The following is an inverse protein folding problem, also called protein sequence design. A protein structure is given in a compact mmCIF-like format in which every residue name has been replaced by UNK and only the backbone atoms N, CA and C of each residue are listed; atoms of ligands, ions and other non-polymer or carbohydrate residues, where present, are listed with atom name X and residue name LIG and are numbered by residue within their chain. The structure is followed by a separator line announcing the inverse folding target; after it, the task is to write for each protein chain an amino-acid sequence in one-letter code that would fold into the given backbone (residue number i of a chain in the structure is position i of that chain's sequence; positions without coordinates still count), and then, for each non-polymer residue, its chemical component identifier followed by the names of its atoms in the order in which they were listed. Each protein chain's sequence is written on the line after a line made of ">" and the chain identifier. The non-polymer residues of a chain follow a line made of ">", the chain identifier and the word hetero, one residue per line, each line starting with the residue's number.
data_IF_924630491685
#
_entry.id   IF_924630491685
#
_cell.length_a   1.000
_cell.length_b   1.000
_cell.length_c   1.000
_cell.angle_alpha   90.00
_cell.angle_beta   90.00
_cell.angle_gamma   90.00
#
_symmetry.space_group_name_H-M   'P 1'
#
loop_
_entity.id
_entity.type
_entity.pdbx_description
1 polymer ?
#
# COMPACT_ATOMS: atom_id res chain seq x y z
N UNK A 1 -18.78 3.82 16.37
CA UNK A 1 -18.90 3.14 17.13
C UNK A 1 -18.11 3.71 18.34
N UNK A 2 -17.54 4.82 18.43
CA UNK A 2 -16.94 5.16 19.88
C UNK A 2 -15.20 4.59 19.76
N UNK A 3 -14.84 3.87 18.98
CA UNK A 3 -13.22 3.34 19.06
C UNK A 3 -12.51 4.35 18.10
N UNK A 4 -11.40 4.02 18.45
CA UNK A 4 -10.02 4.52 17.75
C UNK A 4 -9.90 4.10 16.34
N UNK A 5 -9.56 4.73 15.40
CA UNK A 5 -9.82 4.22 13.90
C UNK A 5 -8.26 3.49 13.85
N UNK A 6 -8.10 2.69 13.18
CA UNK A 6 -7.01 1.85 13.01
C UNK A 6 -7.03 1.32 11.59
N UNK A 7 -6.04 1.78 10.79
CA UNK A 7 -5.29 2.56 11.39
C UNK A 7 -5.44 4.33 11.62
N UNK A 8 -4.32 5.25 12.66
CA UNK A 8 -4.83 6.71 12.89
C UNK A 8 -5.42 7.39 11.92
N UNK A 9 -6.48 8.28 11.78
CA UNK A 9 -7.23 9.31 10.72
C UNK A 9 -6.36 10.82 11.15
N UNK A 10 -5.03 10.36 10.09
CA UNK A 10 -4.39 11.71 9.75
C UNK A 10 -3.14 11.12 8.97
N UNK A 11 -3.11 11.93 7.86
CA UNK A 11 -1.94 11.48 6.86
C UNK A 11 -0.66 12.51 7.64
N UNK A 12 0.38 12.27 6.93
CA UNK A 12 1.74 13.66 6.81
C UNK A 12 1.26 14.78 6.76
N UNK A 13 2.11 15.76 7.59
CA UNK A 13 1.87 17.29 7.58
C UNK A 13 1.92 17.47 6.12
N UNK A 14 2.98 17.42 5.22
CA UNK A 14 2.77 17.54 3.46
C UNK A 14 1.95 16.99 2.85
N UNK A 15 1.21 15.83 3.26
CA UNK A 15 0.25 15.16 2.48
C UNK A 15 -1.11 15.48 2.72
N UNK A 16 -1.58 16.14 3.96
CA UNK A 16 -2.66 16.90 4.72
C UNK A 16 -2.50 18.08 4.15
N UNK A 17 -1.75 18.97 3.85
CA UNK A 17 -1.41 19.86 3.67
C UNK A 17 -1.66 20.15 2.20
N UNK A 18 -2.03 19.09 1.09
CA UNK A 18 -2.66 18.90 -0.05
C UNK A 18 -4.04 18.91 -0.39
N UNK A 19 -4.76 18.99 1.33
CA UNK A 19 -6.43 19.15 1.11
C UNK A 19 -7.18 18.15 1.34
N UNK A 20 -6.54 16.74 1.52
CA UNK A 20 -7.06 15.23 0.82
C UNK A 20 -7.88 15.10 1.86
N UNK A 21 -9.29 14.99 1.65
CA UNK A 21 -10.22 15.17 2.66
C UNK A 21 -9.96 13.44 3.42
N UNK A 22 -9.30 12.70 2.82
CA UNK A 22 -9.04 11.15 4.05
C UNK A 22 -8.61 11.33 5.01
N UNK A 23 -7.72 12.26 5.35
CA UNK A 23 -6.67 13.09 6.26
C UNK A 23 -7.30 13.32 7.47
N UNK A 24 -9.00 13.60 7.22
CA UNK A 24 -9.21 14.36 8.22
C UNK A 24 -10.76 13.92 8.47
N UNK A 25 -11.29 13.42 9.75
CA UNK A 25 -12.86 12.83 9.77
C UNK A 25 -13.39 13.84 9.62
N UNK A 26 -13.15 14.88 9.91
CA UNK A 26 -14.59 15.86 9.25
C UNK A 26 -14.90 16.06 7.57
N UNK A 27 -13.65 16.12 7.08
CA UNK A 27 -14.21 16.00 5.62
C UNK A 27 -13.91 14.61 5.08
N UNK A 28 -13.57 13.27 5.68
CA UNK A 28 -13.96 11.95 5.33
C UNK A 28 -15.11 11.43 4.16
N UNK A 29 -14.97 11.18 3.15
CA UNK A 29 -16.29 10.93 2.37
C UNK A 29 -16.24 9.54 2.16
N UNK A 30 -15.16 8.50 2.17
CA UNK A 30 -15.41 7.52 1.89
C UNK A 30 -14.07 6.78 1.53
N UNK A 31 -13.79 5.12 1.85
CA UNK A 31 -12.93 4.06 1.60
C UNK A 31 -12.91 3.21 2.35
N UNK A 32 -11.73 2.10 3.14
CA UNK A 32 -11.95 1.12 3.52
C UNK A 32 -12.67 0.91 4.67
N UNK A 33 -12.33 2.32 5.76
CA UNK A 33 -12.64 2.51 7.00
C UNK A 33 -14.50 2.43 6.83
N UNK A 34 -15.31 2.79 6.07
CA UNK A 34 -16.42 2.45 5.69
C UNK A 34 -16.92 1.04 5.95
N UNK A 35 -16.16 0.03 5.65
CA UNK A 35 -15.96 -1.10 5.88
C UNK A 35 -15.63 -1.93 6.82
N UNK A 36 -15.00 -1.41 7.42
CA UNK A 36 -14.25 -2.24 8.92
C UNK A 36 -15.45 -3.08 9.48
N UNK A 37 -15.49 -3.76 10.26
CA UNK A 37 -16.16 -4.86 10.64
C UNK A 37 -16.95 -4.05 11.91
N UNK A 38 -18.47 -4.47 12.10
CA UNK A 38 -19.58 -3.45 12.26
C UNK A 38 -19.25 -2.35 12.43
N UNK A 39 -19.13 -1.69 11.04
CA UNK A 39 -18.90 0.17 10.60
C UNK A 39 -20.28 -0.35 9.87
N UNK A 40 -21.45 0.90 9.93
CA UNK A 40 -22.55 0.71 9.63
C UNK A 40 -22.73 2.24 8.75
N UNK A 41 -22.88 2.30 7.78
CA UNK A 41 -22.94 3.21 6.45
C UNK A 41 -24.15 3.67 6.46
N UNK A 42 -25.23 3.01 6.88
CA UNK A 42 -26.31 3.35 6.82
C UNK A 42 -27.13 3.89 7.95
N UNK A 43 -27.84 4.58 8.62
CA UNK A 43 -28.43 5.32 9.95
C UNK A 43 -29.82 3.52 9.71
N UNK A 44 -29.20 2.83 10.50
CA UNK A 44 -29.75 1.49 10.85
C UNK A 44 -31.12 1.80 11.57
N UNK A 45 -31.46 2.74 12.12
CA UNK A 45 -32.60 2.82 12.68
C UNK A 45 -33.68 4.06 11.68
N UNK A 46 -33.01 3.97 10.16
CA UNK A 46 -34.10 4.32 9.01
C UNK A 46 -34.16 3.50 8.16
N UNK A 47 -33.01 2.66 8.14
CA UNK A 47 -33.15 1.79 6.96
C UNK A 47 -33.42 0.24 6.95
N UNK A 48 -33.26 0.21 8.49
CA UNK A 48 -33.75 -1.15 8.77
C UNK A 48 -34.62 -1.69 9.88
N UNK A 49 -34.91 -2.73 10.13
CA UNK A 49 -36.32 -2.84 10.65
C UNK A 49 -35.51 -2.90 12.68
N UNK A 50 -34.88 -3.30 12.11
CA UNK A 50 -33.56 -3.14 13.90
C UNK A 50 -32.28 -2.98 14.04
N UNK A 51 -31.59 -2.68 14.52
CA UNK A 51 -30.38 -1.69 14.64
C UNK A 51 -29.35 -2.92 13.98
N UNK A 52 -29.44 -4.46 14.34
CA UNK A 52 -28.26 -5.29 13.61
C UNK A 52 -28.59 -5.64 12.06
N UNK A 53 -30.06 -4.71 11.79
CA UNK A 53 -30.11 -4.62 10.31
C UNK A 53 -30.44 -6.32 10.00
N UNK A 54 -30.83 -6.90 10.74
CA UNK A 54 -31.14 -8.25 10.98
C UNK A 54 -31.84 -9.05 9.54
N UNK A 55 -32.88 -8.64 8.97
CA UNK A 55 -33.63 -8.69 8.11
C UNK A 55 -32.80 -8.53 6.18
N UNK A 56 -31.43 -7.89 6.22
CA UNK A 56 -30.55 -7.58 5.63
C UNK A 56 -30.11 -9.46 5.03
N UNK A 57 -29.55 -9.33 3.85
CA UNK A 57 -28.88 -10.79 3.02
C UNK A 57 -27.55 -11.24 4.08
N UNK A 58 -26.83 -11.84 4.43
CA UNK A 58 -26.06 -12.44 4.55
C UNK A 58 -25.32 -12.73 3.42
N UNK A 59 -24.47 -12.51 3.15
CA UNK A 59 -22.88 -12.46 2.21
C UNK A 59 -22.78 -13.93 2.80
N UNK A 60 -22.28 -14.79 2.38
CA UNK A 60 -21.35 -15.96 2.65
C UNK A 60 -20.28 -16.11 1.80
N UNK A 61 -18.83 -15.62 2.27
CA UNK A 61 -18.07 -15.81 1.33
C UNK A 61 -17.08 -16.77 1.93
N UNK A 62 -16.86 -17.63 1.04
CA UNK A 62 -15.83 -18.98 1.38
C UNK A 62 -14.30 -18.85 0.81
N UNK A 63 -13.26 -19.28 1.56
CA UNK A 63 -12.14 -18.29 1.17
C UNK A 63 -11.13 -19.72 1.48
N UNK A 64 -10.18 -20.20 0.30
CA UNK A 64 -9.47 -21.44 0.54
C UNK A 64 -8.00 -20.76 0.08
N UNK A 65 -7.44 -21.04 0.82
CA UNK A 65 -5.71 -20.93 0.97
C UNK A 65 -4.93 -22.25 1.16
N UNK A 66 -3.96 -22.43 0.18
CA UNK A 66 -3.22 -23.46 -0.03
C UNK A 66 -1.50 -23.13 -0.32
N UNK A 67 -1.03 -23.53 0.89
CA UNK A 67 0.51 -22.94 1.05
C UNK A 67 1.49 -23.90 0.58
N UNK A 68 2.60 -23.51 -0.01
CA UNK A 68 3.39 -24.72 -0.68
C UNK A 68 4.64 -24.25 0.21
N UNK A 69 5.46 -24.89 0.92
CA UNK A 69 6.58 -24.74 1.81
C UNK A 69 7.94 -25.68 0.95
N UNK A 70 9.16 -25.04 1.29
CA UNK A 70 10.13 -25.82 1.25
C UNK A 70 11.48 -25.59 2.47
N UNK A 71 12.04 -26.81 2.68
CA UNK A 71 12.92 -26.87 3.91
C UNK A 71 13.90 -25.93 3.56
N UNK A 72 14.07 -24.57 4.97
CA UNK A 72 15.21 -23.94 4.60
C UNK A 72 16.34 -24.53 4.55
N UNK A 73 17.54 -24.02 3.39
CA UNK A 73 18.77 -24.26 3.28
C UNK A 73 19.77 -23.34 3.70
N UNK A 74 21.02 -23.12 3.96
CA UNK A 74 21.67 -22.59 4.71
C UNK A 74 22.24 -21.50 4.24
N UNK A 75 22.14 -21.18 2.80
CA UNK A 75 21.67 -19.95 2.19
C UNK A 75 20.27 -19.05 1.89
N UNK A 76 19.41 -19.31 2.95
CA UNK A 76 18.45 -18.93 2.45
C UNK A 76 18.24 -17.58 4.02
N UNK A 77 18.48 -16.77 3.91
CA UNK A 77 17.83 -15.58 4.74
C UNK A 77 17.08 -14.92 5.15
N UNK A 78 16.54 -15.05 6.43
CA UNK A 78 15.43 -14.70 7.13
C UNK A 78 14.63 -13.26 6.55
N UNK A 79 13.17 -13.29 6.34
CA UNK A 79 13.07 -11.41 5.66
C UNK A 79 12.07 -11.15 6.96
N UNK A 80 12.08 -9.77 6.78
CA UNK A 80 11.18 -9.11 7.61
C UNK A 80 10.76 -7.97 7.08
N UNK A 81 9.17 -7.60 7.53
CA UNK A 81 8.24 -6.41 6.93
C UNK A 81 9.60 -5.12 7.28
N UNK A 82 8.94 -4.41 6.04
CA UNK A 82 9.52 -2.69 6.04
C UNK A 82 8.88 -2.31 6.47
N UNK A 83 9.27 -0.65 7.12
CA UNK A 83 8.39 0.16 7.43
C UNK A 83 7.79 1.23 6.22
N UNK A 84 8.79 1.15 5.19
CA UNK A 84 8.08 1.75 4.00
C UNK A 84 7.52 1.34 2.89
N UNK A 85 6.57 1.78 1.81
CA UNK A 85 6.60 3.09 1.85
C UNK A 85 5.30 3.61 1.46
N UNK A 86 4.53 4.68 2.03
CA UNK A 86 3.33 4.83 1.52
C UNK A 86 3.50 6.20 1.60
N UNK A 87 2.48 6.79 -0.04
CA UNK A 87 2.58 8.05 -0.12
C UNK A 87 1.77 9.05 0.95
N UNK A 88 0.72 8.65 1.62
CA UNK A 88 0.50 9.65 2.49
C UNK A 88 1.30 10.00 3.70
N UNK A 89 2.39 9.20 3.85
CA UNK A 89 2.96 9.22 5.05
C UNK A 89 4.62 9.26 5.22
N UNK A 90 5.34 10.05 6.00
CA UNK A 90 6.76 10.17 5.58
C UNK A 90 7.79 9.60 6.98
N UNK A 91 6.54 8.68 7.73
CA UNK A 91 7.34 8.14 8.81
C UNK A 91 6.94 6.58 9.13
N UNK A 92 7.53 5.63 9.81
CA UNK A 92 7.19 4.44 9.63
C UNK A 92 5.76 4.22 10.22
N UNK A 93 4.62 3.62 9.91
CA UNK A 93 3.67 3.21 10.51
C UNK A 93 3.14 3.44 11.24
N UNK A 94 2.83 5.08 10.87
CA UNK A 94 1.35 5.72 12.18
C UNK A 94 0.94 6.94 11.67
N UNK A 95 -0.11 6.81 10.05
CA UNK A 95 -0.86 7.55 9.72
C UNK A 95 -1.65 6.62 8.68
N UNK A 96 -2.75 7.57 8.38
CA UNK A 96 -3.75 7.02 7.35
C UNK A 96 -3.08 6.19 6.25
N UNK A 97 -3.36 5.41 5.77
CA UNK A 97 -3.33 5.05 4.65
C UNK A 97 -3.53 4.98 3.09
N UNK A 98 -4.82 5.51 3.44
CA UNK A 98 -5.89 5.10 2.49
C UNK A 98 -6.04 7.36 2.26
N UNK A 99 -6.48 7.53 1.50
CA UNK A 99 -6.60 8.75 0.65
C UNK A 99 -7.24 9.05 -0.90
N UNK A 100 -8.12 10.27 -1.03
CA UNK A 100 -8.92 10.20 -2.10
C UNK A 100 -8.57 11.02 -3.60
N UNK A 101 -8.91 10.75 -4.58
CA UNK A 101 -8.06 11.02 -6.03
C UNK A 101 -9.23 11.98 -6.05
N UNK A 102 -9.12 13.13 -5.75
CA UNK A 102 -9.85 14.42 -6.21
C UNK A 102 -10.36 14.64 -7.70
N UNK A 103 -11.43 14.85 -8.45
CA UNK A 103 -11.87 14.85 -10.19
C UNK A 103 -11.17 15.99 -10.28
N UNK A 104 -10.59 16.13 -11.61
CA UNK A 104 -9.71 17.05 -12.32
C UNK A 104 -11.35 17.94 -12.57
N UNK A 105 -11.24 19.62 -12.79
CA UNK A 105 -11.79 20.72 -13.43
C UNK A 105 -12.29 20.06 -15.12
N UNK A 106 -14.01 20.65 -14.67
CA UNK A 106 -14.54 20.27 -15.61
C UNK A 106 -13.86 20.77 -16.88
N UNK A 107 -13.59 19.78 -18.30
CA UNK A 107 -12.72 20.16 -19.39
C UNK A 107 -11.78 20.11 -19.61
N UNK A 108 -10.89 19.58 -18.44
CA UNK A 108 -9.32 19.09 -18.39
C UNK A 108 -9.29 17.80 -19.57
N UNK A 109 -8.33 18.19 -20.57
CA UNK A 109 -8.37 17.11 -21.75
C UNK A 109 -7.89 15.40 -20.53
N UNK A 110 -8.13 14.33 -20.66
CA UNK A 110 -7.68 12.83 -20.19
C UNK A 110 -6.22 13.01 -20.02
N UNK A 111 -5.98 13.04 -20.85
CA UNK A 111 -3.91 13.14 -20.60
C UNK A 111 -3.71 13.75 -19.85
N UNK A 112 -4.36 14.81 -19.13
CA UNK A 112 -3.74 15.80 -17.94
C UNK A 112 -4.06 15.91 -16.92
N UNK A 113 -5.27 14.26 -16.99
CA UNK A 113 -5.93 14.33 -16.29
C UNK A 113 -5.42 13.60 -14.98
N UNK A 114 -4.55 13.78 -14.74
CA UNK A 114 -3.67 12.68 -13.64
C UNK A 114 -3.50 13.42 -11.96
N UNK A 115 -3.63 12.31 -11.37
CA UNK A 115 -3.41 12.66 -9.94
C UNK A 115 -1.80 12.21 -9.45
N UNK A 116 -0.98 12.62 -9.17
CA UNK A 116 0.58 12.41 -8.57
C UNK A 116 0.55 12.79 -7.25
N UNK A 117 0.74 11.79 -6.50
CA UNK A 117 1.53 11.28 -5.07
C UNK A 117 2.65 11.26 -4.57
N UNK A 118 3.71 11.70 -3.58
CA UNK A 118 4.93 11.17 -3.52
C UNK A 118 4.87 11.30 -2.28
N UNK A 119 5.73 10.41 -1.16
CA UNK A 119 6.29 10.26 -0.55
C UNK A 119 8.10 9.49 -0.36
N UNK A 120 8.63 10.19 0.45
CA UNK A 120 10.15 10.30 1.16
C UNK A 120 9.82 8.99 2.56
N UNK A 121 10.02 8.34 2.32
CA UNK A 121 10.43 7.41 3.79
C UNK A 121 12.20 5.98 3.64
N UNK A 122 12.25 5.98 5.00
CA UNK A 122 13.59 5.54 5.23
C UNK A 122 12.84 3.44 5.06
N UNK A 123 14.06 3.15 4.15
CA UNK A 123 13.60 1.39 3.91
C UNK A 123 13.15 0.67 4.89
N UNK A 124 13.48 0.95 5.88
CA UNK A 124 13.27 -0.20 7.06
C UNK A 124 13.47 0.36 8.61
N UNK A 125 12.55 -0.43 9.06
CA UNK A 125 12.61 0.19 11.27
C UNK A 125 13.26 -0.02 11.18
N UNK A 126 14.41 1.24 12.44
CA UNK A 126 15.49 1.17 12.62
C UNK A 126 15.05 1.73 14.43
N UNK A 127 13.89 1.40 14.99
CA UNK A 127 13.69 1.83 16.36
C UNK A 127 12.79 0.92 16.77
N UNK A 128 11.32 0.95 16.88
CA UNK A 128 10.98 0.21 17.72
C UNK A 128 9.77 -0.64 15.92
N UNK A 129 10.64 -1.87 15.66
CA UNK A 129 9.85 -2.80 14.97
C UNK A 129 8.49 -2.82 15.43
N UNK A 130 7.16 -2.88 14.48
CA UNK A 130 5.97 -3.55 15.24
C UNK A 130 5.84 -4.86 15.74
N UNK A 131 6.46 -5.90 14.50
CA UNK A 131 6.59 -7.36 14.74
C UNK A 131 7.61 -7.58 15.83
N UNK A 132 8.74 -6.79 16.66
CA UNK A 132 9.76 -7.47 17.05
C UNK A 132 10.26 -5.91 17.61
N UNK A 133 9.55 -5.40 18.21
CA UNK A 133 9.62 -4.34 19.38
C UNK A 133 10.85 -4.14 20.23
N UNK A 134 11.22 -5.46 20.55
CA UNK A 134 12.48 -5.86 21.41
C UNK A 134 13.48 -5.95 20.43
N UNK A 135 13.79 -5.80 19.46
CA UNK A 135 15.11 -6.04 18.35
C UNK A 135 15.72 -4.20 18.46
N UNK A 136 16.97 -4.22 18.89
CA UNK A 136 17.60 -3.17 18.59
C UNK A 136 17.92 -3.08 17.47
N UNK A 137 17.05 -2.67 16.05
CA UNK A 137 17.76 -2.44 15.09
C UNK A 137 18.10 -0.78 15.08
N UNK A 138 19.27 -0.61 14.47
CA UNK A 138 19.94 0.70 13.92
C UNK A 138 20.03 1.13 12.56
N UNK A 139 19.29 2.49 12.61
CA UNK A 139 19.78 3.37 11.15
C UNK A 139 20.46 3.09 10.42
N UNK A 140 21.95 2.33 10.55
CA UNK A 140 23.09 2.12 10.24
C UNK A 140 23.05 0.52 10.08
N UNK A 141 22.16 -0.21 10.51
CA UNK A 141 22.11 -1.26 9.85
C UNK A 141 22.08 -1.60 8.58
N UNK A 142 22.40 -2.73 7.95
CA UNK A 142 22.73 -3.06 6.30
C UNK A 142 21.43 -4.32 5.70
N UNK A 143 20.48 -4.07 5.11
CA UNK A 143 19.58 -4.62 4.97
C UNK A 143 19.55 -5.07 3.22
N UNK A 144 19.09 -5.84 2.49
CA UNK A 144 18.86 -6.31 1.07
C UNK A 144 17.76 -5.79 0.80
N UNK A 145 16.80 -5.29 -0.16
CA UNK A 145 15.49 -5.17 -0.56
C UNK A 145 15.55 -6.38 -1.17
N UNK A 146 14.72 -7.19 -0.16
CA UNK A 146 14.26 -8.54 -1.18
C UNK A 146 13.29 -8.90 -1.70
N UNK A 147 12.36 -7.98 -1.41
CA UNK A 147 10.65 -8.70 -2.22
C UNK A 147 10.12 -6.75 -2.24
N UNK A 148 9.60 -6.69 -2.92
CA UNK A 148 8.43 -5.48 -2.89
C UNK A 148 6.97 -5.59 -3.73
N UNK A 149 5.71 -5.81 -3.05
CA UNK A 149 4.49 -5.80 -3.94
C UNK A 149 3.81 -4.68 -3.96
N UNK A 150 3.28 -3.93 -4.79
CA UNK A 150 2.52 -2.65 -4.77
C UNK A 150 1.19 -2.92 -4.58
N UNK A 151 0.97 -2.25 -3.18
CA UNK A 151 -0.70 -2.12 -3.46
C UNK A 151 -1.02 -0.92 -3.73
N UNK A 152 -1.76 -1.10 -4.64
CA UNK A 152 -2.62 -0.40 -5.75
C UNK A 152 -4.03 -0.53 -5.94
N UNK A 153 -5.02 0.63 -5.67
CA UNK A 153 -6.22 0.33 -5.98
C UNK A 153 -7.09 0.76 -7.47
N UNK A 154 -8.53 0.92 -7.70
CA UNK A 154 -8.58 1.29 -8.94
C UNK A 154 -8.43 2.45 -9.64
N UNK A 155 -8.35 2.91 -10.85
CA UNK A 155 -7.57 4.19 -11.32
C UNK A 155 -6.22 4.06 -11.13
N UNK A 156 -5.57 3.43 -10.40
CA UNK A 156 -4.05 3.29 -10.36
C UNK A 156 -3.43 3.25 -11.90
N UNK A 157 -2.83 3.99 -12.34
CA UNK A 157 -2.07 3.90 -13.39
C UNK A 157 -0.34 4.03 -13.30
N UNK A 158 0.48 3.76 -12.31
CA UNK A 158 1.55 3.47 -11.97
C UNK A 158 2.08 3.56 -10.71
N UNK A 159 2.47 2.89 -9.91
CA UNK A 159 3.31 3.17 -8.74
C UNK A 159 5.12 2.55 -8.66
N UNK A 160 5.81 3.39 -8.53
CA UNK A 160 7.09 4.16 -8.81
C UNK A 160 8.23 3.76 -7.41
N UNK A 161 8.67 2.73 -7.52
CA UNK A 161 9.55 2.98 -6.17
C UNK A 161 11.20 3.25 -6.24
N UNK A 162 12.04 4.36 -5.97
CA UNK A 162 12.98 5.27 -6.17
C UNK A 162 13.96 5.28 -5.47
N UNK A 163 15.35 4.78 -5.44
CA UNK A 163 16.68 5.04 -4.40
C UNK A 163 15.95 6.89 -4.47
N UNK A 164 16.25 7.43 -3.37
CA UNK A 164 15.78 8.46 -3.41
C UNK A 164 16.98 9.82 -3.38
N UNK A 165 18.27 9.50 -2.99
CA UNK A 165 19.56 9.65 -3.15
C UNK A 165 20.15 9.95 -4.50
N UNK A 166 19.83 8.22 -5.44
CA UNK A 166 20.99 8.02 -6.65
C UNK A 166 19.54 8.71 -7.36
N UNK A 167 18.55 9.12 -7.60
CA UNK A 167 17.72 9.02 -8.51
C UNK A 167 17.24 7.61 -8.68
N UNK A 168 17.91 6.78 -9.18
CA UNK A 168 17.56 5.48 -10.24
C UNK A 168 16.16 4.48 -9.39
N UNK A 169 15.49 4.33 -10.12
CA UNK A 169 13.78 3.23 -10.36
C UNK A 169 14.60 1.94 -9.99
N UNK A 170 14.47 1.57 -8.91
CA UNK A 170 14.09 0.19 -8.12
C UNK A 170 13.19 -0.63 -8.77
N UNK A 171 11.80 -0.05 -8.62
CA UNK A 171 11.02 -1.27 -9.23
C UNK A 171 9.62 -0.24 -9.68
N UNK A 172 8.98 -0.74 -10.87
CA UNK A 172 7.73 0.04 -11.25
C UNK A 172 6.89 -1.26 -11.94
N UNK A 173 5.76 -0.90 -11.31
CA UNK A 173 4.20 -1.29 -11.97
C UNK A 173 3.33 -0.33 -12.56
N UNK A 174 3.02 -0.09 -13.86
CA UNK A 174 2.39 0.74 -14.45
C UNK A 174 1.29 0.25 -15.77
N UNK A 175 -0.02 0.62 -15.35
CA UNK A 175 -0.91 0.27 -16.62
C UNK A 175 -0.90 0.24 -17.94
N UNK A 176 -0.89 -1.24 -18.41
CA UNK A 176 -1.18 -1.44 -20.39
C UNK A 176 -2.17 -1.72 -20.41
N UNK A 177 -2.43 -1.10 -21.70
CA UNK A 177 -3.85 -2.21 -22.33
C UNK A 177 -3.54 -3.72 -22.59
N UNK A 178 -2.33 -4.28 -22.52
CA UNK A 178 -2.04 -5.82 -22.46
C UNK A 178 -1.59 -6.64 -21.08
N UNK A 179 -1.96 -5.52 -20.18
CA UNK A 179 -1.53 -5.81 -18.86
C UNK A 179 0.35 -6.45 -18.64
N UNK A 180 0.64 -5.92 -19.28
CA UNK A 180 2.52 -6.00 -19.26
C UNK A 180 3.14 -5.46 -18.62
N UNK A 181 2.55 -4.25 -17.68
CA UNK A 181 3.22 -3.21 -17.12
C UNK A 181 3.26 -3.40 -15.53
N UNK A 182 2.38 -4.93 -15.21
CA UNK A 182 2.35 -4.94 -13.76
C UNK A 182 1.32 -4.59 -13.53
N UNK A 183 0.26 -3.63 -13.69
CA UNK A 183 -1.20 -3.55 -13.16
C UNK A 183 -2.47 -4.09 -14.39
N UNK A 184 -2.85 -4.97 -13.79
CA UNK A 184 -3.96 -5.57 -14.73
C UNK A 184 -5.42 -5.33 -14.41
N UNK A 185 -5.66 -4.50 -15.15
CA UNK A 185 -6.90 -4.26 -15.40
C UNK A 185 -7.61 -5.61 -16.18
N UNK A 186 -9.04 -5.95 -15.51
CA UNK A 186 -10.14 -7.20 -16.46
C UNK A 186 -10.31 -6.25 -17.94
N UNK A 187 -10.96 -6.95 -18.59
CA UNK A 187 -11.46 -6.64 -19.86
C UNK A 187 -13.18 -7.37 -20.27
N UNK A 188 -13.02 -8.44 -19.37
CA UNK A 188 -14.42 -9.24 -19.88
C UNK A 188 -15.23 -9.67 -18.89
N UNK A 189 -16.67 -10.55 -18.70
CA UNK A 189 -16.97 -11.03 -17.79
C UNK A 189 -16.87 -11.85 -17.11
N UNK A 190 -15.51 -12.92 -17.46
CA UNK A 190 -15.25 -13.72 -16.68
C UNK A 190 -14.46 -13.74 -15.39
N UNK A 191 -14.77 -14.47 -14.13
CA UNK A 191 -14.19 -14.61 -13.04
C UNK A 191 -12.80 -14.45 -13.25
N UNK A 192 -12.23 -13.02 -12.62
CA UNK A 192 -10.79 -12.63 -12.18
C UNK A 192 -10.56 -11.77 -13.65
N UNK A 193 -11.35 -11.71 -14.31
CA UNK A 193 -11.08 -10.62 -15.68
C UNK A 193 -12.27 -9.82 -16.00
N UNK A 194 -12.88 -9.27 -14.55
CA UNK A 194 -13.64 -8.06 -14.43
C UNK A 194 -13.30 -7.06 -15.10
N UNK A 195 -14.15 -6.41 -15.99
CA UNK A 195 -14.18 -5.38 -17.10
C UNK A 195 -14.09 -4.32 -16.11
N UNK A 196 -12.81 -3.56 -16.29
CA UNK A 196 -12.66 -2.08 -15.27
C UNK A 196 -12.44 -2.36 -14.01
N UNK A 197 -12.41 -3.69 -13.35
CA UNK A 197 -11.62 -4.15 -11.56
C UNK A 197 -10.27 -4.42 -12.34
N UNK A 198 -9.45 -4.28 -11.22
CA UNK A 198 -8.08 -4.08 -10.97
C UNK A 198 -8.34 -5.57 -10.40
N UNK A 199 -7.56 -6.31 -11.12
CA UNK A 199 -7.89 -8.05 -11.15
C UNK A 199 -6.08 -8.71 -10.90
N UNK A 200 -4.88 -8.09 -10.83
CA UNK A 200 -4.18 -7.93 -10.29
C UNK A 200 -2.81 -7.10 -10.39
N UNK A 201 -2.04 -7.54 -9.27
CA UNK A 201 -0.25 -6.21 -9.25
C UNK A 201 0.85 -7.58 -9.55
N UNK A 202 1.66 -7.07 -10.59
CA UNK A 202 3.03 -7.94 -10.34
C UNK A 202 3.82 -7.15 -9.01
N UNK A 203 4.75 -8.07 -8.79
CA UNK A 203 5.45 -8.17 -7.44
C UNK A 203 7.22 -7.83 -8.63
N UNK A 204 7.90 -7.10 -7.89
CA UNK A 204 9.37 -7.21 -7.53
C UNK A 204 10.19 -7.97 -6.61
N UNK A 205 10.97 -8.77 -6.97
CA UNK A 205 11.39 -10.06 -6.54
C UNK A 205 13.25 -9.77 -6.74
N UNK A 206 13.70 -9.39 -5.65
CA UNK A 206 15.06 -9.98 -6.04
C UNK A 206 16.02 -10.58 -5.45
N UNK A 207 16.80 -11.10 -5.90
CA UNK A 207 17.55 -12.57 -5.75
C UNK A 207 19.07 -12.40 -4.72
N UNK A 208 19.80 -13.09 -3.86
CA UNK A 208 21.32 -12.95 -3.44
C UNK A 208 22.11 -12.47 -3.93
N UNK A 209 21.77 -12.04 -5.85
CA UNK A 209 22.97 -11.54 -6.62
C UNK A 209 22.59 -9.88 -7.14
N UNK A 210 21.34 -9.56 -7.10
CA UNK A 210 21.08 -8.59 -7.53
C UNK A 210 20.16 -7.71 -6.57
N UNK A 211 20.05 -8.30 -5.38
CA UNK A 211 19.02 -7.42 -4.46
C UNK A 211 19.94 -6.12 -3.99
N UNK A 212 19.25 -5.20 -3.84
CA UNK A 212 19.91 -3.51 -3.59
C UNK A 212 19.81 -3.13 -2.31
N UNK A 213 21.05 -3.15 -1.51
CA UNK A 213 21.66 -3.20 -0.51
C UNK A 213 21.41 -1.26 0.02
N UNK A 214 21.04 -1.48 0.89
CA UNK A 214 20.97 -0.08 1.70
C UNK A 214 21.01 -0.01 3.30
N UNK A 215 21.25 1.12 4.40
CA UNK A 215 21.21 1.39 5.50
C UNK A 215 19.71 1.03 5.60
N UNK A 216 19.11 0.66 6.86
CA UNK A 216 17.96 0.98 7.73
C UNK A 216 17.10 2.11 7.47
N UNK A 217 18.21 3.67 7.32
CA UNK A 217 17.76 4.77 7.62
C UNK A 217 17.79 5.58 5.72
N UNK A 218 18.05 4.50 4.90
CA UNK A 218 18.41 5.08 3.46
C UNK A 218 17.12 5.30 2.92
N UNK A 219 16.81 6.59 2.58
CA UNK A 219 15.76 6.84 1.73
C UNK A 219 15.29 6.21 0.66
N UNK A 220 13.81 5.81 0.60
CA UNK A 220 13.22 5.35 -0.66
C UNK A 220 12.22 6.55 -1.11
N UNK A 221 12.16 7.17 -2.21
CA UNK A 221 11.20 7.81 -2.64
C UNK A 221 9.93 7.25 -3.04
N UNK A 222 8.18 6.65 -3.26
CA UNK A 222 7.32 6.21 -4.21
C UNK A 222 6.50 7.65 -4.68
N UNK A 223 5.97 7.49 -5.68
CA UNK A 223 5.35 7.64 -6.66
C UNK A 223 4.45 7.44 -7.08
N UNK A 224 3.32 7.52 -6.46
CA UNK A 224 1.91 7.11 -7.46
C UNK A 224 0.99 7.93 -8.62
N UNK A 225 0.72 7.27 -9.29
CA UNK A 225 0.04 8.52 -10.42
C UNK A 225 -1.56 7.38 -10.83
N UNK A 226 -2.61 8.05 -10.65
CA UNK A 226 -3.76 7.93 -10.52
C UNK A 226 -4.65 8.81 -12.01
N UNK A 227 -5.74 7.98 -12.74
CA UNK A 227 -6.39 9.22 -13.33
C UNK A 227 -7.33 9.21 -12.70
N UNK A 228 -7.61 10.89 -12.80
CA UNK A 228 -8.04 11.80 -11.92
C UNK A 228 -9.39 12.15 -12.92
N UNK A 229 -10.06 11.83 -13.64
CA UNK A 229 -11.50 11.88 -14.72
C UNK A 229 -12.00 12.12 -14.01
N UNK A 230 -12.33 11.16 -12.78
CA UNK A 230 -13.33 11.66 -11.95
C UNK A 230 -12.95 11.09 -10.74
N UNK A 231 -13.83 11.58 -9.54
CA UNK A 231 -13.29 11.43 -8.10
C UNK A 231 -13.00 9.89 -7.18
N UNK A 232 -12.45 9.06 -7.16
CA UNK A 232 -12.23 8.53 -6.39
C UNK A 232 -11.74 8.03 -4.59
N UNK A 233 -12.36 7.08 -3.99
CA UNK A 233 -12.50 7.76 -2.44
C UNK A 233 -11.75 6.51 -1.94
N UNK A 234 -10.48 6.82 -1.12
CA UNK A 234 -10.39 5.38 -0.27
C UNK A 234 -9.39 4.42 -0.94
N UNK A 235 -8.34 5.31 -2.13
CA UNK A 235 -7.63 4.53 -2.49
C UNK A 235 -6.31 4.50 -1.87
N UNK A 236 -5.61 3.34 -2.28
CA UNK A 236 -4.08 3.25 -1.15
C UNK A 236 -2.92 3.19 -2.76
N UNK A 237 -1.63 3.50 -2.27
CA UNK A 237 -0.40 3.72 -2.63
C UNK A 237 0.74 3.41 -1.82
N UNK A 238 0.96 2.20 -1.33
CA UNK A 238 1.80 1.73 -1.18
C UNK A 238 2.51 0.65 -1.77
N UNK A 239 4.09 0.12 -0.36
CA UNK A 239 5.05 -1.05 -1.05
C UNK A 239 4.72 -1.62 0.25
N UNK A 240 4.02 -3.01 -0.21
CA UNK A 240 4.33 -4.09 1.03
C UNK A 240 5.88 -4.70 0.87
N UNK A 241 6.49 -4.51 1.23
CA UNK A 241 7.94 -4.61 1.42
C UNK A 241 8.39 -5.35 2.19
N UNK A 242 9.84 -6.26 1.93
CA UNK A 242 10.80 -7.50 3.15
C UNK A 242 11.89 -7.05 2.63
N UNK A 243 12.81 -6.67 3.77
CA UNK A 243 14.10 -6.65 3.89
C UNK A 243 15.07 -8.36 4.54
N UNK A 244 15.83 -8.09 4.15
CA UNK A 244 16.98 -9.28 4.43
C UNK A 244 18.26 -8.73 5.57
N UNK A 245 18.39 -9.16 6.70
CA UNK A 245 19.58 -8.39 6.93
C UNK A 245 21.09 -9.08 5.98
N UNK A 246 21.98 -7.91 6.05
CA UNK A 246 22.92 -8.40 4.99
C UNK A 246 24.21 -9.27 5.91
N UNK A 247 23.73 -9.51 6.81
CA UNK A 247 24.90 -9.96 7.89
C UNK A 247 26.00 -10.18 7.19
N UNK A 248 27.56 -10.08 7.77
CA UNK A 248 28.50 -10.42 7.11
C UNK A 248 28.65 -11.95 8.33
N UNK A 249 29.01 -12.85 7.90
CA UNK A 249 28.67 -14.16 8.50
C UNK A 249 30.11 -14.02 10.01
N UNK A 250 29.68 -13.26 11.19
CA UNK A 250 30.82 -13.14 11.82
C UNK A 250 29.55 -13.78 13.05
N UNK A 251 28.96 -14.59 12.90
CA UNK A 251 28.28 -15.74 14.17
C UNK A 251 28.07 -17.38 13.54
N UNK A 252 29.31 -17.92 13.97
CA UNK A 252 29.50 -19.24 13.88
C UNK A 252 30.92 -19.09 14.92
N UNK A 253 30.36 -19.61 16.19
CA UNK A 253 31.90 -20.25 17.01
C UNK A 253 33.53 -20.60 16.75
#
# INVERSE_FOLDING_TARGET
>A
DGRRPDPPIGCSKEFAATGNPSCHLSTYQGGWRCCENHMFLIDTDKECKDPQCSEKPVDEVYMKFTFYYEDATPGMLPVEPSACCDVTSSTQGNENIEYDIPACKPGTPAERCLHVAESVQPVGYYNKHPRSPDDDHRGSDMVYLAFAAPHLHVAGLSLQLFDHETNKLLCEVHATKGNSGGIFYGHSSEVGDENGYLVGLSTCRWNSTNAPKFRRDHLLRTRAVYDASMTHTGVMSLWLMDVAPVSEPDLLV
#
